data_IF_965519678456
#
_entry.id   IF_965519678456
#
_cell.length_a   1.000
_cell.length_b   1.000
_cell.length_c   1.000
_cell.angle_alpha   90.00
_cell.angle_beta   90.00
_cell.angle_gamma   90.00
#
_symmetry.space_group_name_H-M   'P 1'
#
loop_
_entity.id
_entity.type
_entity.pdbx_description
1 polymer ?
#
# COMPACT_ATOMS: atom_id res chain seq x y z
N UNK A 1 4.16 -17.79 -15.44
CA UNK A 1 3.29 -17.12 -14.26
C UNK A 1 3.61 -15.33 -14.66
N UNK A 2 5.03 -14.95 -14.20
CA UNK A 2 5.00 -13.78 -13.88
C UNK A 2 4.14 -12.42 -15.51
N UNK A 3 5.15 -13.38 -16.58
CA UNK A 3 4.69 -12.89 -17.92
C UNK A 3 3.52 -13.30 -18.29
N UNK A 4 2.87 -13.93 -17.98
CA UNK A 4 1.22 -14.73 -18.32
C UNK A 4 0.99 -13.25 -17.50
N UNK A 5 0.57 -13.28 -16.64
CA UNK A 5 -0.32 -12.32 -14.99
C UNK A 5 0.18 -10.86 -15.91
N UNK A 6 1.45 -10.22 -16.37
CA UNK A 6 1.83 -9.07 -16.55
C UNK A 6 1.04 -8.56 -18.34
N UNK A 7 0.94 -10.19 -18.67
CA UNK A 7 0.31 -10.03 -20.34
C UNK A 7 -1.35 -9.55 -19.74
N UNK A 8 -1.97 -10.32 -18.65
CA UNK A 8 -3.46 -10.03 -18.76
C UNK A 8 -3.54 -8.72 -17.97
N UNK A 9 -2.93 -7.91 -17.64
CA UNK A 9 -2.86 -6.47 -17.93
C UNK A 9 -3.09 -6.04 -19.46
N UNK A 10 -2.78 -6.50 -20.16
CA UNK A 10 -2.81 -5.85 -21.61
C UNK A 10 -1.72 -4.67 -21.74
N UNK A 11 -0.81 -4.30 -21.58
CA UNK A 11 -0.68 -3.14 -21.35
C UNK A 11 0.03 -2.25 -23.08
N UNK A 12 -0.12 -1.39 -23.25
CA UNK A 12 0.33 -0.46 -24.61
C UNK A 12 2.04 -0.36 -24.72
N UNK A 13 2.08 0.18 -23.68
CA UNK A 13 3.37 1.03 -24.00
C UNK A 13 4.28 0.84 -22.22
N UNK A 14 5.46 0.69 -22.41
CA UNK A 14 6.39 0.96 -21.41
C UNK A 14 6.14 1.28 -20.12
N UNK A 15 5.23 2.30 -19.63
CA UNK A 15 5.00 3.01 -18.53
C UNK A 15 4.03 2.12 -17.82
N UNK A 16 3.12 1.17 -18.74
CA UNK A 16 1.65 0.88 -18.21
C UNK A 16 2.14 -0.78 -17.82
N UNK A 17 3.45 -1.33 -18.63
CA UNK A 17 4.12 -2.76 -18.12
C UNK A 17 4.86 -2.13 -16.77
N UNK A 18 5.86 -1.57 -16.97
CA UNK A 18 5.70 -0.91 -15.44
C UNK A 18 4.58 -0.81 -14.46
N UNK A 19 4.10 0.04 -14.51
CA UNK A 19 2.43 -0.28 -13.58
C UNK A 19 2.48 -1.13 -13.23
N UNK A 20 1.71 -1.97 -14.48
CA UNK A 20 1.13 -3.63 -13.75
C UNK A 20 2.06 -4.73 -13.17
N UNK A 21 3.46 -4.39 -13.64
CA UNK A 21 4.56 -4.91 -12.56
C UNK A 21 4.48 -4.56 -11.37
N UNK A 22 4.69 -3.24 -11.29
CA UNK A 22 4.07 -3.15 -9.76
C UNK A 22 3.33 -2.88 -8.96
N UNK A 23 1.95 -3.57 -9.96
CA UNK A 23 0.67 -3.82 -9.16
C UNK A 23 0.81 -5.89 -8.74
N UNK A 24 1.53 -6.17 -9.64
CA UNK A 24 1.69 -7.82 -9.76
C UNK A 24 2.94 -7.80 -8.27
N UNK A 25 4.00 -6.93 -8.09
CA UNK A 25 5.08 -7.03 -7.18
C UNK A 25 3.73 -6.55 -5.97
N UNK A 26 2.63 -5.64 -6.10
CA UNK A 26 2.52 -5.40 -4.44
C UNK A 26 1.23 -6.22 -4.02
N UNK A 27 0.78 -7.16 -4.88
CA UNK A 27 0.18 -8.47 -4.64
C UNK A 27 1.11 -9.62 -4.13
N UNK A 28 2.08 -9.83 -4.58
CA UNK A 28 3.09 -10.50 -4.20
C UNK A 28 3.15 -10.33 -2.95
N UNK A 29 3.53 -8.95 -2.35
CA UNK A 29 3.72 -8.54 -1.24
C UNK A 29 2.92 -8.83 -0.12
N UNK A 30 1.55 -8.70 -0.57
CA UNK A 30 0.60 -8.63 0.56
C UNK A 30 0.50 -10.56 0.77
N UNK A 31 0.43 -11.12 -0.25
CA UNK A 31 0.59 -13.05 -0.14
C UNK A 31 1.45 -12.96 1.18
N UNK A 32 2.85 -12.81 1.03
CA UNK A 32 3.91 -12.76 1.80
C UNK A 32 3.76 -12.54 3.38
N UNK A 33 3.01 -11.00 3.27
CA UNK A 33 2.82 -10.79 4.32
C UNK A 33 1.42 -11.74 4.79
N UNK A 34 0.57 -12.05 3.79
CA UNK A 34 -0.34 -13.37 4.53
C UNK A 34 0.43 -14.49 5.16
N UNK A 35 1.54 -14.98 4.62
CA UNK A 35 1.91 -15.99 4.76
C UNK A 35 2.66 -15.52 6.39
N UNK A 36 3.28 -14.98 7.12
CA UNK A 36 3.60 -14.57 8.40
C UNK A 36 2.31 -14.01 9.12
N UNK A 37 1.30 -14.15 8.79
CA UNK A 37 0.19 -13.78 10.05
C UNK A 37 0.24 -11.98 9.99
N UNK A 38 0.48 -11.68 9.38
CA UNK A 38 0.59 -10.08 9.25
C UNK A 38 -0.70 -9.34 9.32
N UNK A 39 -1.75 -9.95 8.95
CA UNK A 39 -3.13 -9.18 8.75
C UNK A 39 -3.78 -9.72 10.11
N UNK A 40 -3.10 -10.24 11.53
CA UNK A 40 -3.87 -10.43 12.66
C UNK A 40 -3.55 -9.36 13.77
N UNK A 41 -2.71 -8.27 12.79
CA UNK A 41 -1.75 -7.53 13.48
C UNK A 41 -2.14 -5.91 13.00
N UNK A 42 -2.69 -5.97 11.47
CA UNK A 42 -2.90 -4.56 10.68
C UNK A 42 -4.04 -5.30 9.72
N UNK A 43 -4.28 -3.78 9.29
CA UNK A 43 -5.18 -3.61 8.16
C UNK A 43 -4.84 -3.05 6.84
N UNK A 44 -4.98 -3.08 5.95
CA UNK A 44 -4.34 -2.28 4.59
C UNK A 44 -5.15 -1.45 3.97
N UNK A 45 -4.53 -0.16 3.84
CA UNK A 45 -5.55 0.97 3.49
C UNK A 45 -4.82 1.82 2.55
N UNK A 46 -5.57 2.84 1.95
CA UNK A 46 -4.70 3.67 1.33
C UNK A 46 -5.41 3.83 -0.26
N UNK A 47 -4.55 4.15 -1.43
CA UNK A 47 -4.33 4.38 -2.35
C UNK A 47 -4.50 3.10 -3.44
N UNK A 48 -3.65 2.32 -2.62
CA UNK A 48 -3.15 1.24 -3.29
C UNK A 48 -4.52 -0.44 -2.84
N UNK A 49 -5.09 -0.29 -1.60
CA UNK A 49 -6.26 -0.93 -0.95
C UNK A 49 -7.49 -0.88 -2.69
N UNK A 50 -7.42 0.71 -2.71
CA UNK A 50 -8.55 1.14 -3.51
C UNK A 50 -8.51 0.60 -5.01
N UNK A 51 -7.03 0.82 -5.75
CA UNK A 51 -7.01 0.24 -6.73
C UNK A 51 -7.14 -1.49 -7.44
N UNK A 52 -6.67 -1.97 -5.64
CA UNK A 52 -6.74 -4.02 -6.02
C UNK A 52 -7.75 -3.95 -6.07
N UNK A 53 -8.31 -3.68 -5.02
CA UNK A 53 -9.98 -4.43 -4.37
C UNK A 53 -11.15 -3.25 -4.81
N UNK A 54 -10.94 -2.39 -5.24
CA UNK A 54 -11.90 -1.58 -5.79
C UNK A 54 -12.02 -0.85 -7.14
N UNK A 55 -11.00 -1.35 -8.14
CA UNK A 55 -10.71 -0.90 -9.11
C UNK A 55 -11.11 0.61 -9.48
N UNK A 56 -10.26 1.01 -8.71
CA UNK A 56 -9.73 2.90 -8.75
C UNK A 56 -8.64 2.94 -9.52
N UNK A 57 -9.48 3.70 -11.02
CA UNK A 57 -8.51 3.89 -12.35
C UNK A 57 -7.37 4.89 -12.19
N UNK A 58 -6.62 4.72 -11.10
CA UNK A 58 -4.95 5.51 -11.03
C UNK A 58 -4.38 4.64 -10.54
N UNK A 59 -2.60 4.29 -10.70
CA UNK A 59 -1.55 3.90 -10.41
C UNK A 59 -1.74 4.61 -8.83
N UNK A 60 -1.07 3.52 -8.19
CA UNK A 60 -0.78 3.61 -6.55
C UNK A 60 0.39 3.00 -6.60
N UNK A 61 1.42 3.72 -5.59
CA UNK A 61 2.61 2.77 -5.57
C UNK A 61 3.14 2.21 -4.30
N UNK A 62 2.42 3.09 -3.42
CA UNK A 62 2.68 2.80 -1.48
C UNK A 62 1.45 1.58 -1.29
N UNK A 63 2.17 0.62 -0.43
CA UNK A 63 1.40 -0.45 0.42
C UNK A 63 1.44 0.40 2.13
N UNK A 64 0.28 1.34 2.29
CA UNK A 64 -0.20 1.36 3.52
C UNK A 64 -0.71 0.58 4.49
N UNK A 65 -0.67 0.43 5.87
CA UNK A 65 -1.42 -0.57 6.95
C UNK A 65 -1.24 0.67 8.20
N UNK A 66 -2.19 -0.25 8.89
CA UNK A 66 -2.87 0.29 9.97
C UNK A 66 -2.85 -0.59 11.03
N UNK A 67 -2.24 -0.64 12.33
CA UNK A 67 -2.39 -1.28 13.04
C UNK A 67 -3.78 -1.94 13.72
N UNK A 68 -3.74 -3.40 14.05
CA UNK A 68 -5.43 -2.85 14.99
C UNK A 68 -5.62 -2.64 16.02
N UNK A 69 -4.78 -2.47 16.62
CA UNK A 69 -4.40 -1.94 18.17
C UNK A 69 -3.00 -1.23 18.27
N UNK A 70 -2.36 0.14 19.07
CA UNK A 70 -1.27 0.65 19.39
C UNK A 70 -0.54 -0.24 19.76
N UNK A 71 0.57 -0.53 19.22
CA UNK A 71 2.05 -1.38 19.65
C UNK A 71 2.64 -0.99 19.31
N UNK A 72 3.98 -0.49 20.54
CA UNK A 72 5.29 0.59 20.50
C UNK A 72 6.39 -0.11 19.80
N UNK A 73 5.82 -1.73 20.61
CA UNK A 73 7.30 -2.55 20.34
C UNK A 73 7.11 -3.60 18.72
N UNK A 74 6.10 -3.08 17.62
CA UNK A 74 5.75 -3.35 16.86
C UNK A 74 6.86 -3.19 15.71
N UNK A 75 7.59 -3.98 15.01
CA UNK A 75 8.46 -4.52 13.88
C UNK A 75 8.13 -4.74 13.10
N UNK A 76 8.01 -4.21 11.98
CA UNK A 76 7.93 -4.49 10.54
C UNK A 76 8.87 -5.80 9.85
N UNK A 77 10.20 -5.86 11.06
CA UNK A 77 11.07 -6.95 10.73
C UNK A 77 10.96 -8.65 10.36
N UNK A 78 10.25 -8.72 11.63
CA UNK A 78 9.33 -10.06 11.38
C UNK A 78 9.17 -10.42 9.99
N UNK A 79 8.52 -9.71 9.31
CA UNK A 79 7.88 -9.85 8.30
C UNK A 79 8.76 -10.26 7.00
N UNK A 80 10.11 -9.25 6.82
CA UNK A 80 10.65 -9.68 5.89
C UNK A 80 10.73 -10.68 5.05
N UNK A 81 11.04 -11.71 6.16
CA UNK A 81 11.67 -13.12 5.30
C UNK A 81 10.79 -13.60 4.45
N UNK A 82 9.26 -13.86 5.21
CA UNK A 82 7.69 -14.04 4.50
C UNK A 82 7.94 -13.23 2.99
N UNK A 83 8.24 -12.58 2.93
CA UNK A 83 8.27 -11.37 1.80
C UNK A 83 9.12 -11.82 0.99
N UNK A 84 10.25 -12.06 1.21
CA UNK A 84 11.41 -12.03 0.50
C UNK A 84 11.22 -13.70 0.01
N UNK A 85 11.10 -14.79 0.05
CA UNK A 85 10.10 -16.08 0.18
C UNK A 85 9.69 -16.13 -0.79
N UNK A 86 8.03 -15.75 -0.53
CA UNK A 86 7.33 -15.18 -1.46
C UNK A 86 7.58 -14.88 -2.99
N UNK A 87 8.69 -13.90 -3.11
CA UNK A 87 9.53 -13.37 -4.82
C UNK A 87 10.44 -13.53 -4.67
N UNK A 88 10.64 -14.86 -3.92
CA UNK A 88 11.83 -15.68 -4.54
C UNK A 88 11.01 -16.89 -5.70
N UNK A 89 10.01 -17.87 -4.54
CA UNK A 89 8.99 -18.75 -5.16
C UNK A 89 8.40 -18.43 -6.71
N UNK A 90 8.42 -17.07 -6.77
CA UNK A 90 8.29 -16.70 -8.10
C UNK A 90 9.07 -16.18 -9.07
N UNK A 91 10.16 -16.46 -8.79
CA UNK A 91 11.67 -16.03 -9.60
C UNK A 91 11.89 -14.79 -9.82
N UNK A 92 11.32 -14.10 -8.62
CA UNK A 92 12.27 -12.62 -8.36
C UNK A 92 13.03 -12.60 -7.17
N UNK A 93 13.99 -11.99 -7.94
CA UNK A 93 14.72 -11.54 -6.49
C UNK A 93 14.39 -10.15 -6.18
N UNK A 94 13.85 -9.38 -4.58
CA UNK A 94 13.80 -8.48 -4.21
C UNK A 94 14.81 -7.98 -2.72
N UNK A 95 15.09 -6.75 -2.68
CA UNK A 95 16.36 -6.57 -1.92
C UNK A 95 14.61 -5.37 -0.49
N UNK A 96 15.04 -5.78 0.56
CA UNK A 96 14.48 -5.24 1.40
C UNK A 96 15.72 -3.74 2.27
N UNK A 97 15.26 -2.51 1.98
CA UNK A 97 16.22 -1.55 2.60
C UNK A 97 15.62 -0.77 3.77
N UNK A 98 15.80 -0.81 5.34
CA UNK A 98 15.26 0.25 6.03
C UNK A 98 16.23 1.18 5.83
N UNK A 99 14.70 2.33 5.91
CA UNK A 99 15.58 3.93 6.42
C UNK A 99 14.67 4.14 7.57
N UNK A 100 15.45 4.43 8.54
CA UNK A 100 15.08 5.05 9.66
C UNK A 100 14.95 6.23 9.12
N UNK A 101 13.85 7.16 9.95
CA UNK A 101 14.09 8.61 9.77
C UNK A 101 14.94 9.11 10.93
N UNK A 102 15.76 9.30 10.30
CA UNK A 102 17.33 10.49 10.81
C UNK A 102 16.20 12.10 11.21
N UNK A 103 15.90 12.09 12.61
CA UNK A 103 15.45 12.88 13.15
C UNK A 103 16.02 14.20 12.88
N UNK A 104 15.42 15.37 12.53
CA UNK A 104 15.53 16.63 12.40
C UNK A 104 16.10 17.04 11.16
N UNK A 105 15.75 17.78 10.14
CA UNK A 105 15.84 18.73 9.49
C UNK A 105 14.82 19.59 9.75
N UNK A 106 14.74 20.45 10.64
CA UNK A 106 13.91 21.78 10.42
C UNK A 106 13.97 22.43 9.48
N UNK A 107 12.90 23.03 9.40
CA UNK A 107 11.96 24.10 7.84
C UNK A 107 11.32 23.44 7.07
N UNK A 108 10.34 23.04 7.00
CA UNK A 108 9.21 22.50 6.00
C UNK A 108 8.76 21.05 6.03
N UNK A 109 9.07 20.35 7.14
CA UNK A 109 8.71 18.86 7.27
C UNK A 109 8.02 18.59 8.83
N UNK A 110 7.50 19.63 9.22
CA UNK A 110 6.67 19.67 9.95
C UNK A 110 5.12 19.10 9.78
N UNK A 111 4.84 17.85 10.31
CA UNK A 111 3.32 16.96 10.39
C UNK A 111 3.20 15.75 10.19
N UNK A 112 4.59 14.87 10.34
CA UNK A 112 4.42 13.34 10.59
C UNK A 112 5.38 12.94 11.62
N UNK A 113 4.49 12.81 12.58
CA UNK A 113 4.42 12.32 13.69
C UNK A 113 3.73 11.99 14.41
N UNK A 114 3.23 10.89 13.31
CA UNK A 114 2.48 9.07 13.83
C UNK A 114 4.03 8.80 13.81
N UNK A 115 4.06 7.63 14.72
CA UNK A 115 5.36 6.60 14.33
C UNK A 115 4.85 5.65 13.36
N UNK A 116 5.23 6.21 12.17
CA UNK A 116 4.64 5.26 11.04
C UNK A 116 6.25 4.61 10.39
N UNK A 117 6.51 2.96 10.25
CA UNK A 117 7.74 2.30 10.17
C UNK A 117 6.97 2.22 8.72
N UNK A 118 8.60 2.20 8.37
CA UNK A 118 8.37 2.07 6.82
C UNK A 118 9.94 1.24 6.20
N UNK A 119 9.45 0.13 4.80
CA UNK A 119 10.66 -0.38 4.42
C UNK A 119 10.24 0.01 2.54
N UNK A 120 11.64 -0.49 2.47
CA UNK A 120 11.36 -0.09 0.88
C UNK A 120 12.35 -1.73 0.07
N UNK A 121 10.98 -2.18 -0.72
CA UNK A 121 11.26 -3.02 -1.68
C UNK A 121 11.57 -2.95 -2.95
N UNK A 122 13.17 -3.19 -3.45
CA UNK A 122 13.34 -3.11 -4.56
C UNK A 122 13.64 -4.39 -5.64
N UNK A 123 12.79 -4.01 -6.52
CA UNK A 123 13.38 -5.40 -7.86
C UNK A 123 14.99 -5.22 -8.00
N UNK A 124 15.57 -6.56 -7.81
CA UNK A 124 16.62 -6.21 -8.39
C UNK A 124 16.85 -6.91 -9.58
N UNK A 125 16.27 -7.96 -9.88
CA UNK A 125 16.39 -9.53 -11.18
C UNK A 125 14.90 -10.39 -11.23
N UNK A 126 14.30 -10.33 -12.37
CA UNK A 126 13.46 -11.41 -12.88
C UNK A 126 14.06 -12.50 -13.30
N UNK A 127 14.22 -13.43 -12.75
CA UNK A 127 14.57 -14.60 -13.65
C UNK A 127 14.36 -15.00 -14.88
N UNK A 128 14.42 -14.70 -15.72
CA UNK A 128 13.98 -14.67 -17.41
C UNK A 128 13.72 -15.60 -18.12
N UNK A 129 12.06 -16.10 -17.73
CA UNK A 129 11.62 -16.95 -18.27
C UNK A 129 11.51 -16.89 -20.09
N UNK A 130 12.55 -16.75 -20.62
CA UNK A 130 12.23 -16.13 -22.23
C UNK A 130 12.27 -14.62 -21.93
N UNK A 131 13.11 -13.44 -22.51
CA UNK A 131 13.26 -12.75 -22.83
C UNK A 131 12.98 -11.30 -21.88
N UNK A 132 12.33 -11.29 -21.11
CA UNK A 132 12.25 -10.00 -20.24
C UNK A 132 13.37 -9.77 -19.77
N UNK A 133 14.03 -8.90 -20.39
CA UNK A 133 15.59 -8.30 -19.73
C UNK A 133 15.58 -6.77 -20.14
N UNK A 134 14.16 -6.55 -18.87
CA UNK A 134 13.62 -5.75 -18.37
C UNK A 134 14.18 -4.91 -16.78
N UNK A 135 15.31 -4.53 -17.09
CA UNK A 135 15.96 -3.95 -15.61
C UNK A 135 14.82 -2.49 -14.74
N UNK A 136 14.10 -3.16 -14.98
CA UNK A 136 12.93 -2.38 -13.99
C UNK A 136 13.50 -1.58 -12.73
N UNK A 137 14.10 -0.59 -12.23
CA UNK A 137 13.91 -0.21 -11.38
C UNK A 137 12.50 0.22 -10.24
N UNK A 138 11.86 -1.24 -9.64
CA UNK A 138 10.77 -0.84 -9.42
C UNK A 138 10.90 -0.33 -7.98
N UNK A 139 9.81 0.41 -6.85
CA UNK A 139 10.53 0.71 -6.02
C UNK A 139 9.17 0.45 -4.99
N UNK A 140 8.83 -0.51 -4.35
CA UNK A 140 7.30 -0.59 -3.11
C UNK A 140 7.70 -0.21 -1.54
N UNK A 141 7.37 1.50 -1.11
CA UNK A 141 7.53 1.42 0.06
C UNK A 141 6.10 0.49 1.04
N UNK A 142 6.33 -0.20 1.79
CA UNK A 142 5.17 -0.66 2.81
C UNK A 142 5.95 0.34 3.96
N UNK A 143 4.33 1.33 4.55
CA UNK A 143 4.46 2.18 5.80
C UNK A 143 3.87 1.64 6.75
N UNK A 144 3.45 1.12 8.05
CA UNK A 144 2.67 0.36 9.05
C UNK A 144 2.81 2.21 10.49
N UNK A 145 1.17 2.07 10.39
CA UNK A 145 1.02 3.29 11.24
C UNK A 145 0.96 2.48 12.78
N UNK A 146 1.56 3.06 13.70
CA UNK A 146 1.82 1.88 14.93
C UNK A 146 0.69 2.41 15.88
N UNK A 147 0.39 4.06 15.66
CA UNK A 147 -0.84 4.30 16.83
C UNK A 147 -1.74 5.25 15.71
N UNK A 148 -2.62 4.45 14.78
CA UNK A 148 -3.97 4.54 14.48
C UNK A 148 -4.96 5.58 14.94
N UNK A 149 -5.74 6.17 14.23
CA UNK A 149 -6.79 6.60 14.58
C UNK A 149 -8.06 5.59 15.08
N UNK A 150 -8.09 4.57 15.75
CA UNK A 150 -8.33 3.22 16.20
C UNK A 150 -10.14 3.71 16.24
N UNK A 151 -11.23 2.44 15.84
CA UNK A 151 -12.39 2.66 15.62
C UNK A 151 -13.08 2.77 13.94
N UNK A 152 -11.61 2.21 13.05
CA UNK A 152 -12.15 1.70 11.83
C UNK A 152 -12.87 0.52 12.08
N UNK A 153 -13.71 0.29 10.80
CA UNK A 153 -13.98 -1.79 10.27
C UNK A 153 -13.30 -1.59 9.68
N UNK A 154 -13.08 -3.34 9.37
CA UNK A 154 -12.46 -3.82 8.70
C UNK A 154 -13.11 -4.77 8.15
N UNK A 155 -12.84 -5.40 6.72
CA UNK A 155 -13.60 -6.40 5.80
C UNK A 155 -12.20 -7.09 5.39
N UNK A 156 -12.53 -8.45 5.00
CA UNK A 156 -11.50 -9.69 3.96
C UNK A 156 -11.97 -9.51 2.56
N UNK A 157 -11.14 -9.46 2.07
CA UNK A 157 -10.82 -9.14 0.60
C UNK A 157 -10.21 -10.11 -0.07
N UNK A 158 -10.58 -10.98 -0.58
CA UNK A 158 -9.93 -12.25 -1.58
C UNK A 158 -8.62 -11.92 -2.48
N UNK A 159 -7.86 -12.24 -2.69
CA UNK A 159 -6.60 -12.27 -3.70
C UNK A 159 -6.61 -13.61 -4.22
N UNK A 160 -6.61 -13.99 -6.01
CA UNK A 160 -6.49 -15.20 -6.04
C UNK A 160 -5.00 -15.70 -6.89
N UNK A 161 -4.22 -14.39 -6.92
CA UNK A 161 -2.98 -14.71 -7.07
C UNK A 161 -1.66 -13.92 -6.19
N UNK A 162 -0.72 -14.39 -5.92
CA UNK A 162 -0.06 -15.69 -6.53
C UNK A 162 -0.65 -17.10 -6.05
N UNK A 163 -1.38 -17.36 -5.15
CA UNK A 163 -2.41 -18.06 -4.45
C UNK A 163 -3.72 -17.27 -3.96
N UNK A 164 -4.69 -18.28 -3.42
CA UNK A 164 -6.12 -17.65 -2.60
C UNK A 164 -6.01 -17.19 -1.12
N UNK A 165 -5.49 -16.12 -1.13
CA UNK A 165 -5.55 -15.65 0.15
C UNK A 165 -6.26 -14.89 0.50
N UNK A 166 -6.81 -14.12 1.89
CA UNK A 166 -7.28 -13.04 2.50
C UNK A 166 -6.70 -12.09 2.91
N UNK A 167 -7.00 -10.68 2.91
CA UNK A 167 -6.09 -9.19 2.87
C UNK A 167 -7.11 -8.82 3.75
N UNK A 168 -7.02 -8.46 5.26
CA UNK A 168 -7.63 -7.90 6.49
C UNK A 168 -7.16 -6.03 5.40
N UNK A 169 -8.98 -5.48 4.80
CA UNK A 169 -8.67 -4.24 4.62
C UNK A 169 -9.72 -3.42 5.28
N UNK A 170 -9.45 -2.18 5.68
CA UNK A 170 -10.04 -1.07 5.85
C UNK A 170 -11.62 -1.26 5.15
N UNK A 171 -13.09 -0.49 5.33
CA UNK A 171 -14.15 -1.08 5.37
C UNK A 171 -14.25 0.34 3.93
N UNK A 172 -14.55 -0.12 2.91
CA UNK A 172 -14.78 1.20 2.07
C UNK A 172 -14.92 2.71 2.56
N UNK A 173 -16.51 2.73 3.51
CA UNK A 173 -16.49 4.38 4.43
C UNK A 173 -15.27 4.47 5.16
N UNK A 174 -14.88 3.70 5.91
CA UNK A 174 -13.62 4.72 6.82
C UNK A 174 -12.23 4.92 5.72
N UNK A 175 -11.94 4.42 4.83
CA UNK A 175 -11.06 4.25 3.44
C UNK A 175 -11.36 5.33 3.29
N UNK A 176 -12.21 6.12 2.91
CA UNK A 176 -13.23 7.55 2.37
C UNK A 176 -13.05 7.89 3.89
N UNK A 177 -13.03 8.10 5.01
CA UNK A 177 -12.54 8.91 6.07
C UNK A 177 -11.25 9.68 6.10
N UNK A 178 -10.04 8.70 5.51
CA UNK A 178 -8.67 8.84 5.99
C UNK A 178 -8.36 10.13 4.09
N UNK A 179 -9.50 9.58 3.12
CA UNK A 179 -8.75 10.52 2.23
C UNK A 179 -9.69 11.99 2.29
N UNK A 180 -10.95 11.89 3.07
CA UNK A 180 -11.49 13.49 3.46
C UNK A 180 -10.31 13.99 4.27
N UNK A 181 -10.02 12.70 5.20
CA UNK A 181 -8.75 13.94 6.11
C UNK A 181 -7.59 14.49 5.27
N UNK A 182 -7.05 13.48 4.70
CA UNK A 182 -5.59 13.71 3.92
C UNK A 182 -6.57 15.24 2.72
N UNK A 183 -7.30 15.19 2.25
CA UNK A 183 -8.14 16.03 1.17
C UNK A 183 -8.51 17.51 1.85
N UNK A 184 -8.66 17.60 3.16
CA UNK A 184 -8.87 18.61 3.94
C UNK A 184 -7.83 19.23 4.89
N UNK A 185 -7.06 18.49 5.31
CA UNK A 185 -6.07 19.03 6.27
C UNK A 185 -4.68 18.82 5.56
N UNK A 186 -4.55 18.30 4.67
CA UNK A 186 -3.30 18.70 4.07
C UNK A 186 -2.65 20.04 3.92
N UNK A 187 -1.68 20.73 3.91
CA UNK A 187 -1.34 22.25 3.94
C UNK A 187 -1.68 22.48 2.74
N UNK A 188 -2.88 23.38 2.64
CA UNK A 188 -2.76 24.51 1.41
C UNK A 188 -1.96 25.22 0.81
N UNK A 189 -1.93 24.73 -0.76
CA UNK A 189 -0.42 26.14 -1.15
C UNK A 189 0.88 25.19 -1.56
N UNK A 190 1.04 24.14 -0.10
CA UNK A 190 2.57 23.61 -0.16
C UNK A 190 2.61 22.09 -0.58
N UNK A 191 1.40 21.75 -0.27
CA UNK A 191 1.53 19.85 -0.56
C UNK A 191 -0.05 19.75 -0.85
N UNK A 192 -0.39 20.25 -1.90
CA UNK A 192 -1.84 19.96 -2.52
C UNK A 192 -1.73 18.61 -3.48
N UNK A 193 -2.36 17.81 -3.76
CA UNK A 193 -1.84 16.75 -4.25
C UNK A 193 -3.62 16.05 -4.80
N UNK A 194 -3.13 16.52 -6.48
CA UNK A 194 -4.47 16.42 -7.15
C UNK A 194 -5.51 14.86 -7.40
N UNK A 195 -4.16 13.53 -7.06
CA UNK A 195 -5.20 12.25 -6.79
C UNK A 195 -6.25 12.24 -5.33
N UNK A 196 -6.01 13.50 -4.92
CA UNK A 196 -7.02 13.28 -2.88
C UNK A 196 -8.32 14.06 -3.35
N UNK A 197 -8.52 14.98 -4.64
CA UNK A 197 -9.65 15.03 -4.98
C UNK A 197 -10.21 14.21 -6.51
N UNK A 198 -9.07 13.45 -7.58
CA UNK A 198 -9.83 12.28 -7.50
C UNK A 198 -10.12 11.03 -7.14
N UNK A 199 -9.83 11.04 -6.20
CA UNK A 199 -10.33 9.83 -4.79
C UNK A 199 -11.54 9.95 -4.53
N UNK A 200 -11.78 11.36 -3.70
CA UNK A 200 -12.95 12.01 -3.69
C UNK A 200 -14.21 12.03 -4.60
N UNK A 201 -14.16 12.22 -5.66
CA UNK A 201 -14.74 12.32 -7.06
C UNK A 201 -15.00 11.05 -7.53
N UNK A 202 -14.07 9.98 -7.05
CA UNK A 202 -14.46 8.75 -6.97
C UNK A 202 -15.79 8.01 -6.19
N UNK A 203 -15.45 8.79 -4.61
CA UNK A 203 -16.04 7.75 -3.74
C UNK A 203 -17.80 8.04 -4.05
N UNK A 204 -17.79 9.77 -5.05
CA UNK A 204 -18.92 10.56 -5.02
C UNK A 204 -19.63 10.04 -5.96
N UNK A 205 -19.03 9.37 -7.31
CA UNK A 205 -19.49 8.81 -8.20
C UNK A 205 -20.29 7.28 -7.45
N UNK A 206 -19.55 6.98 -6.75
CA UNK A 206 -19.87 5.28 -6.46
C UNK A 206 -21.07 5.52 -4.75
N UNK A 207 -21.54 6.85 -5.28
CA UNK A 207 -22.09 6.69 -3.89
C UNK A 207 -21.57 5.92 -2.35
N UNK A 208 -20.49 6.35 -2.20
CA UNK A 208 -19.76 5.82 -0.94
C UNK A 208 -20.46 6.36 0.17
N UNK A 209 -20.83 6.08 0.91
CA UNK A 209 -21.33 7.26 2.37
C UNK A 209 -19.50 7.48 3.54
N UNK A 210 -19.41 8.45 3.79
CA UNK A 210 -18.12 9.22 4.62
C UNK A 210 -18.36 8.65 6.26
N UNK A 211 -17.75 7.42 6.44
CA UNK A 211 -17.95 7.01 7.98
C UNK A 211 -17.74 8.65 8.72
N UNK A 212 -18.76 9.36 9.25
CA UNK A 212 -18.85 10.23 10.27
C UNK A 212 -18.03 10.37 11.45
N UNK A 213 -18.41 8.92 11.71
CA UNK A 213 -17.86 8.11 13.50
C UNK A 213 -16.04 8.21 13.13
N UNK A 214 -16.08 7.74 12.37
CA UNK A 214 -14.55 7.53 12.35
C UNK A 214 -13.82 8.99 11.79
N UNK A 215 -14.08 9.49 10.63
CA UNK A 215 -13.81 10.91 10.20
C UNK A 215 -12.73 11.70 11.10
N UNK A 216 -13.82 12.26 12.45
CA UNK A 216 -13.07 13.00 13.61
C UNK A 216 -12.38 12.43 14.36
N UNK A 217 -12.21 10.83 14.11
CA UNK A 217 -10.95 10.36 15.28
C UNK A 217 -9.15 10.60 14.40
N UNK A 218 -9.30 10.75 13.15
CA UNK A 218 -7.94 11.49 12.54
C UNK A 218 -7.99 12.67 13.06
N UNK A 219 -6.39 12.71 13.84
CA UNK A 219 -6.29 13.88 14.56
C UNK A 219 -6.02 14.55 13.43
N UNK A 220 -6.87 15.74 14.17
CA UNK A 220 -6.19 17.33 13.00
C UNK A 220 -4.98 17.87 13.77
N UNK A 221 -3.93 18.15 13.23
CA UNK A 221 -2.76 18.03 13.55
C UNK A 221 -2.55 19.95 13.46
#
# INVERSE_FOLDING_TARGET
MIKEWLESYNPKNKEEAQSALREIMQEIALAGLQRSNFFDKAAFYGGTALRIFHNLDRFSEDLDFSLLQTEQDFSLEKYQHAIVNEFASLGMTVSISEKQKVKQNNINSAFLKSETLWRELKLETIIPQNGLDTKANIKIKIEVDTEPPLGFKTEEKLLVKPFSFYVKCFTLPDLFAGKMHALLFRKWGTNVKGRDWYDMEWYIKKGIKLDLGHFPRYRTK
#
